data_IF_871798831770
#
_entry.id   IF_871798831770
#
_cell.length_a   1.000
_cell.length_b   1.000
_cell.length_c   1.000
_cell.angle_alpha   90.00
_cell.angle_beta   90.00
_cell.angle_gamma   90.00
#
_symmetry.space_group_name_H-M   'P 1'
#
loop_
_entity.id
_entity.type
_entity.pdbx_description
1 polymer ?
#
# COMPACT_ATOMS: atom_id res chain seq x y z
N UNK A 1 -11.47 -9.61 -13.15
CA UNK A 1 -11.43 -9.93 -12.37
C UNK A 1 -10.74 -8.98 -11.49
N UNK A 2 -9.14 -8.12 -12.04
CA UNK A 2 -8.65 -7.22 -11.35
C UNK A 2 -9.08 -6.40 -10.31
N UNK A 3 -10.18 -5.39 -10.86
CA UNK A 3 -10.74 -4.36 -10.14
C UNK A 3 -11.22 -5.25 -9.26
N UNK A 4 -12.21 -6.48 -8.65
CA UNK A 4 -12.91 -6.84 -7.91
C UNK A 4 -11.63 -6.99 -7.09
N UNK A 5 -10.57 -7.67 -7.27
CA UNK A 5 -9.46 -8.14 -5.99
C UNK A 5 -8.78 -6.58 -5.57
N UNK A 6 -8.73 -5.82 -6.07
CA UNK A 6 -8.24 -4.52 -5.43
C UNK A 6 -9.00 -3.67 -4.72
N UNK A 7 -10.16 -3.54 -4.91
CA UNK A 7 -11.23 -3.45 -4.46
C UNK A 7 -11.67 -4.12 -3.27
N UNK A 8 -11.49 -5.29 -2.88
CA UNK A 8 -11.72 -6.11 -2.05
C UNK A 8 -11.21 -6.03 -0.99
N UNK A 9 -9.88 -5.79 -1.21
CA UNK A 9 -8.50 -5.87 -0.58
C UNK A 9 -8.19 -4.25 0.25
N UNK A 10 -8.80 -3.05 -0.51
CA UNK A 10 -9.00 -2.11 0.06
C UNK A 10 -10.16 -1.78 0.86
N UNK A 11 -11.33 -2.61 0.78
CA UNK A 11 -12.50 -2.70 1.58
C UNK A 11 -12.11 -3.58 2.69
N UNK A 12 -11.48 -5.07 2.45
CA UNK A 12 -11.12 -5.65 3.88
C UNK A 12 -9.74 -4.67 4.72
N UNK A 13 -9.22 -4.31 3.57
CA UNK A 13 -7.74 -3.55 4.66
C UNK A 13 -8.77 -2.10 5.49
N UNK A 14 -9.51 -1.35 4.96
CA UNK A 14 -9.67 -0.02 5.46
C UNK A 14 -10.85 -1.20 6.39
N UNK A 15 -11.75 -1.59 6.82
CA UNK A 15 -12.13 -2.85 7.49
C UNK A 15 -11.48 -3.29 8.79
N UNK A 16 -9.77 -3.70 8.64
CA UNK A 16 -9.29 -4.01 9.93
C UNK A 16 -8.59 -2.64 10.28
N UNK A 17 -9.20 -1.96 9.63
CA UNK A 17 -8.33 -0.55 10.09
C UNK A 17 -9.19 0.43 11.01
N UNK A 18 -10.44 0.43 10.65
CA UNK A 18 -11.11 1.50 11.14
C UNK A 18 -11.96 0.32 12.33
N UNK A 19 -12.37 -1.12 12.32
CA UNK A 19 -13.42 -1.56 13.35
C UNK A 19 -12.49 -2.78 13.51
N UNK A 20 -11.45 -3.25 13.91
CA UNK A 20 -10.80 -4.17 14.08
C UNK A 20 -11.17 -5.10 15.02
N UNK A 21 -12.42 -5.13 15.70
CA UNK A 21 -13.06 -6.19 16.86
C UNK A 21 -14.58 -6.60 15.94
N UNK A 22 -15.32 -5.87 15.58
CA UNK A 22 -16.25 -6.84 14.43
C UNK A 22 -15.44 -7.20 13.13
N UNK A 23 -14.66 -6.85 12.81
CA UNK A 23 -14.26 -8.06 11.92
C UNK A 23 -13.41 -9.02 12.30
N UNK A 24 -12.52 -9.28 13.30
CA UNK A 24 -12.19 -10.64 14.10
C UNK A 24 -12.98 -11.16 14.48
N UNK A 25 -14.15 -10.81 14.58
CA UNK A 25 -15.25 -11.71 14.95
C UNK A 25 -16.00 -12.56 14.05
N UNK A 26 -15.99 -11.60 12.51
CA UNK A 26 -16.41 -12.49 11.54
C UNK A 26 -15.70 -13.24 11.24
N UNK A 27 -13.85 -13.37 11.38
CA UNK A 27 -12.87 -14.41 11.30
C UNK A 27 -12.84 -15.40 12.10
N UNK A 28 -14.12 -15.33 13.20
CA UNK A 28 -13.51 -16.39 14.40
C UNK A 28 -12.34 -16.14 15.67
N UNK A 29 -11.67 -15.18 15.39
CA UNK A 29 -10.29 -14.53 16.32
C UNK A 29 -10.55 -14.48 17.42
N UNK A 30 -9.89 -14.92 18.28
CA UNK A 30 -10.17 -14.20 19.51
C UNK A 30 -9.68 -12.83 19.51
N UNK A 31 -10.42 -11.83 19.61
CA UNK A 31 -10.16 -10.47 19.62
C UNK A 31 -9.60 -10.59 21.56
N UNK A 32 -7.98 -9.75 21.37
CA UNK A 32 -7.35 -9.24 22.11
C UNK A 32 -6.49 -7.57 21.72
N UNK A 33 -6.43 -6.53 22.70
CA UNK A 33 -6.00 -5.56 22.23
C UNK A 33 -5.11 -5.39 21.69
N UNK A 34 -3.98 -6.42 22.10
CA UNK A 34 -2.86 -6.90 21.43
C UNK A 34 -2.95 -7.34 19.79
N UNK A 35 -3.92 -8.12 19.90
CA UNK A 35 -4.01 -8.45 18.31
C UNK A 35 -4.86 -7.64 17.42
N UNK A 36 -5.57 -6.61 17.89
CA UNK A 36 -5.83 -5.18 17.69
C UNK A 36 -5.15 -4.42 16.65
N UNK A 37 -3.62 -4.77 17.23
CA UNK A 37 -2.73 -3.49 16.45
C UNK A 37 -2.48 -4.18 15.15
N UNK A 38 -2.00 -5.67 15.43
CA UNK A 38 -1.66 -7.03 14.56
C UNK A 38 -3.20 -6.73 13.02
N UNK A 39 -4.13 -6.16 13.40
CA UNK A 39 -5.38 -6.42 12.69
C UNK A 39 -4.97 -4.93 11.63
N UNK A 40 -5.00 -3.69 12.65
CA UNK A 40 -4.62 -2.27 12.11
C UNK A 40 -3.42 -2.49 11.37
N UNK A 41 -2.29 -2.78 11.47
CA UNK A 41 -1.08 -2.79 10.25
C UNK A 41 -1.65 -3.58 9.13
N UNK A 42 -1.85 -4.93 9.38
CA UNK A 42 -2.53 -5.65 8.46
C UNK A 42 -3.45 -4.95 7.75
N UNK A 43 -4.51 -4.15 8.04
CA UNK A 43 -5.02 -3.34 7.48
C UNK A 43 -4.80 -2.26 6.52
N UNK A 44 -3.86 -1.94 7.41
CA UNK A 44 -3.22 -0.26 6.85
C UNK A 44 -2.18 -1.32 5.49
N UNK A 45 -1.33 -2.46 5.04
CA UNK A 45 -0.77 -2.90 4.08
C UNK A 45 -1.92 -3.73 3.05
N UNK A 46 -3.06 -3.97 3.73
CA UNK A 46 -3.98 -4.42 2.54
C UNK A 46 -4.65 -3.44 1.81
N UNK A 47 -4.87 -1.98 2.56
CA UNK A 47 -5.63 -1.25 1.86
C UNK A 47 -4.44 -0.24 0.25
N UNK A 48 -3.27 0.01 1.22
CA UNK A 48 -2.21 0.37 0.57
C UNK A 48 -1.80 -0.29 -1.04
N UNK A 49 -1.69 -1.58 -0.62
CA UNK A 49 -1.56 -2.63 -1.40
C UNK A 49 -2.51 -2.73 -2.52
N UNK A 50 -4.00 -3.08 -2.17
CA UNK A 50 -5.10 -2.39 -2.77
C UNK A 50 -5.37 -1.60 -3.75
N UNK A 51 -5.03 -0.33 -3.13
CA UNK A 51 -4.60 0.97 -3.63
C UNK A 51 -3.97 0.89 -4.69
N UNK A 52 -2.83 0.27 -4.69
CA UNK A 52 -1.73 0.34 -5.73
C UNK A 52 -2.12 -0.46 -6.84
N UNK A 53 -2.72 -1.59 -6.55
CA UNK A 53 -3.68 -2.60 -7.61
C UNK A 53 -4.66 -1.67 -8.56
N UNK A 54 -5.04 -1.05 -7.97
CA UNK A 54 -5.96 -0.68 -8.61
C UNK A 54 -5.78 0.45 -9.32
N UNK A 55 -4.53 1.66 -8.69
CA UNK A 55 -4.32 2.23 -9.88
C UNK A 55 -3.27 1.83 -10.98
N UNK A 56 -1.84 0.61 -10.54
CA UNK A 56 -1.79 0.03 -11.65
C UNK A 56 -2.95 -0.40 -12.98
N UNK A 57 -3.53 -1.00 -12.62
CA UNK A 57 -4.53 -1.46 -13.39
C UNK A 57 -5.47 -0.03 -13.95
N UNK A 58 -6.24 0.86 -13.63
CA UNK A 58 -6.43 2.13 -13.93
C UNK A 58 -5.58 2.98 -15.28
N UNK A 59 -4.25 2.50 -14.35
CA UNK A 59 -3.26 3.06 -15.34
C UNK A 59 -3.09 2.15 -17.07
N UNK A 60 -2.84 1.23 -17.00
CA UNK A 60 -2.93 0.15 -17.77
C UNK A 60 -4.33 0.29 -18.88
N UNK A 61 -5.52 0.35 -18.45
CA UNK A 61 -6.85 0.75 -19.31
C UNK A 61 -6.93 1.78 -19.71
N UNK A 62 -6.21 2.77 -19.42
CA UNK A 62 -6.04 4.00 -19.96
C UNK A 62 -5.16 4.28 -21.33
N UNK A 63 -3.93 3.49 -20.90
CA UNK A 63 -3.41 3.41 -22.16
C UNK A 63 -3.91 2.58 -23.23
N UNK A 64 -4.20 1.59 -23.10
CA UNK A 64 -4.89 0.78 -24.20
C UNK A 64 -6.05 1.01 -24.54
N UNK A 65 -6.86 2.09 -24.34
CA UNK A 65 -7.61 3.20 -24.83
C UNK A 65 -7.95 4.23 -25.45
N UNK A 66 -6.47 4.66 -25.41
CA UNK A 66 -5.72 5.68 -26.14
C UNK A 66 -5.08 5.02 -27.69
N UNK A 67 -4.87 3.94 -27.49
CA UNK A 67 -4.14 3.15 -28.52
C UNK A 67 -5.47 2.86 -29.54
N UNK A 68 -6.80 2.51 -29.68
CA UNK A 68 -7.73 2.03 -29.81
C UNK A 68 -8.19 3.20 -30.71
N UNK A 69 -8.53 4.67 -30.33
CA UNK A 69 -8.99 5.65 -31.04
C UNK A 69 -8.18 6.45 -32.27
N UNK A 70 -6.86 6.18 -32.19
CA UNK A 70 -6.06 6.74 -33.57
C UNK A 70 -5.71 5.35 -34.09
N UNK A 71 -6.24 5.78 -35.20
CA UNK A 71 -6.44 4.64 -36.51
C UNK A 71 -5.06 3.72 -36.60
N UNK A 72 -5.01 2.44 -37.40
CA UNK A 72 -4.41 1.88 -37.99
C UNK A 72 -3.97 1.82 -39.17
N UNK A 73 -2.43 3.01 -39.05
CA UNK A 73 -1.82 2.76 -40.23
C UNK A 73 -0.10 3.74 -39.77
N UNK A 74 0.21 3.01 -39.14
CA UNK A 74 1.67 2.88 -39.25
C UNK A 74 2.81 1.91 -38.32
N UNK A 75 3.20 0.66 -38.67
CA UNK A 75 3.42 -0.13 -38.29
C UNK A 75 5.43 0.37 -38.08
N UNK A 76 5.79 0.33 -37.13
CA UNK A 76 7.43 0.38 -36.87
C UNK A 76 7.13 0.13 -34.94
N UNK A 77 7.18 -0.90 -34.11
CA UNK A 77 7.41 -0.52 -32.77
C UNK A 77 8.49 -1.10 -32.13
N UNK A 78 9.70 -1.48 -33.06
CA UNK A 78 10.61 -2.47 -32.60
C UNK A 78 11.67 -1.35 -32.13
N UNK A 79 11.89 -0.26 -32.11
CA UNK A 79 13.04 0.97 -31.28
C UNK A 79 12.31 1.83 -29.81
N UNK A 80 10.94 1.66 -29.74
CA UNK A 80 10.96 2.72 -29.01
C UNK A 80 10.00 1.89 -27.27
N UNK A 81 10.61 0.33 -28.02
CA UNK A 81 10.17 -0.60 -26.62
C UNK A 81 11.23 -0.33 -25.52
N UNK A 82 12.29 -0.31 -26.02
CA UNK A 82 13.56 -0.36 -24.96
C UNK A 82 13.48 1.41 -23.37
N UNK A 83 13.78 2.55 -24.25
CA UNK A 83 13.16 3.49 -23.63
C UNK A 83 11.76 3.69 -22.56
N UNK A 84 10.47 3.22 -23.07
CA UNK A 84 9.20 2.68 -22.18
C UNK A 84 9.47 1.66 -21.57
N UNK A 85 10.57 1.01 -21.44
CA UNK A 85 10.98 -0.45 -20.52
C UNK A 85 11.34 0.70 -18.81
N UNK A 86 12.89 1.18 -19.30
CA UNK A 86 13.24 2.02 -18.37
C UNK A 86 12.62 2.85 -17.54
N UNK A 87 11.47 3.63 -18.33
CA UNK A 87 10.64 4.37 -17.86
C UNK A 87 9.92 4.16 -16.99
N UNK A 88 9.29 2.76 -17.64
CA UNK A 88 7.82 2.11 -16.67
C UNK A 88 8.60 1.55 -15.57
N UNK A 89 9.42 1.05 -14.99
CA UNK A 89 10.39 0.76 -14.19
C UNK A 89 10.65 1.25 -12.87
N UNK A 90 11.01 2.67 -13.19
CA UNK A 90 11.89 3.78 -12.69
C UNK A 90 10.01 4.26 -11.79
N UNK A 91 9.42 4.18 -12.91
CA UNK A 91 7.59 4.73 -12.15
C UNK A 91 6.83 3.79 -11.10
N UNK A 92 7.03 2.13 -11.41
CA UNK A 92 6.86 1.29 -10.57
C UNK A 92 8.00 1.04 -9.04
N UNK A 93 8.75 1.73 -9.21
CA UNK A 93 9.74 1.37 -8.20
C UNK A 93 9.24 2.49 -7.32
N UNK A 94 9.72 3.68 -8.24
CA UNK A 94 8.93 4.99 -7.05
C UNK A 94 7.49 4.58 -6.57
N UNK A 95 6.70 3.99 -7.00
CA UNK A 95 5.61 3.45 -6.97
C UNK A 95 5.66 2.47 -5.43
N UNK A 96 5.94 1.52 -5.67
CA UNK A 96 6.66 0.98 -4.14
C UNK A 96 7.42 1.45 -3.44
N UNK A 97 8.02 2.62 -3.57
CA UNK A 97 8.67 3.19 -2.42
C UNK A 97 7.53 3.86 -1.87
N UNK A 98 7.09 5.05 -2.02
CA UNK A 98 5.74 6.01 -1.74
C UNK A 98 4.82 4.95 -1.12
N UNK A 99 4.26 3.64 -1.67
CA UNK A 99 3.51 2.57 -1.03
C UNK A 99 4.17 2.54 0.26
N UNK A 100 5.65 1.98 0.26
CA UNK A 100 6.31 1.44 1.58
C UNK A 100 5.73 2.65 2.67
N UNK A 101 6.45 3.81 1.73
CA UNK A 101 6.48 5.08 2.91
C UNK A 101 5.08 5.31 3.79
N UNK A 102 3.95 5.20 2.47
CA UNK A 102 3.10 5.83 3.65
C UNK A 102 2.13 4.69 4.76
N UNK A 103 2.43 3.15 3.72
CA UNK A 103 2.29 1.94 5.27
C UNK A 103 3.12 2.48 6.23
N UNK A 104 4.93 2.47 6.47
CA UNK A 104 4.91 2.74 7.66
C UNK A 104 4.51 4.15 8.62
N UNK A 105 4.20 4.78 7.55
CA UNK A 105 3.41 6.24 8.44
C UNK A 105 2.03 6.38 9.18
N UNK A 106 1.57 5.27 8.41
CA UNK A 106 0.17 4.41 8.71
C UNK A 106 0.50 3.74 10.05
N UNK A 107 1.46 3.15 9.78
CA UNK A 107 1.54 2.06 11.30
C UNK A 107 2.63 3.13 12.25
N UNK A 108 3.24 4.09 11.89
CA UNK A 108 3.62 4.80 13.43
C UNK A 108 2.22 5.79 13.83
N UNK A 109 1.34 6.07 13.23
CA UNK A 109 0.28 7.07 13.39
C UNK A 109 -0.33 6.02 14.09
N UNK A 110 -0.97 4.86 13.81
CA UNK A 110 -1.76 3.93 14.41
C UNK A 110 -1.37 3.45 15.51
N UNK A 111 0.12 3.00 15.82
CA UNK A 111 0.78 2.65 17.13
C UNK A 111 0.81 3.93 18.16
N UNK A 112 1.41 5.31 17.28
CA UNK A 112 0.87 6.39 18.47
C UNK A 112 -0.01 6.73 19.34
N UNK A 113 -1.74 6.75 18.12
CA UNK A 113 -2.72 5.97 18.30
C UNK A 113 -3.40 5.60 19.89
N UNK A 114 -2.63 4.25 19.37
CA UNK A 114 -3.21 3.59 20.27
C UNK A 114 -2.30 3.35 22.01
N UNK A 115 -1.08 4.41 21.51
CA UNK A 115 -0.52 4.26 22.98
C UNK A 115 -1.25 5.51 23.90
N UNK A 116 -1.82 6.87 22.88
CA UNK A 116 -2.55 7.90 23.24
C UNK A 116 -3.89 6.88 24.23
N UNK A 117 -4.15 6.20 23.51
CA UNK A 117 -5.80 5.91 23.95
C UNK A 117 -5.53 4.63 25.70
N UNK A 118 -4.56 4.93 25.43
CA UNK A 118 -3.72 3.90 26.64
C UNK A 118 -4.07 2.41 26.69
N UNK A 119 -4.06 1.96 25.44
CA UNK A 119 -4.53 0.49 25.04
C UNK A 119 -2.90 -0.48 24.61
N UNK A 120 -2.00 0.29 24.75
CA UNK A 120 -0.62 -0.64 24.34
C UNK A 120 0.49 -0.21 25.36
N UNK A 121 0.94 -1.30 25.83
CA UNK A 121 2.29 -1.35 26.79
C UNK A 121 3.00 -0.58 26.57
N UNK A 122 4.06 -0.03 27.06
CA UNK A 122 4.93 0.99 26.55
C UNK A 122 6.42 0.17 25.63
N UNK A 123 6.23 -0.96 26.23
CA UNK A 123 7.17 -2.01 25.38
C UNK A 123 6.56 -2.51 23.70
N UNK A 124 5.57 -2.40 23.63
CA UNK A 124 5.22 -2.78 22.58
C UNK A 124 5.12 -1.31 21.43
N UNK A 125 5.08 -0.22 22.22
CA UNK A 125 5.06 0.95 21.52
C UNK A 125 6.88 0.75 20.83
N UNK A 126 7.79 0.59 21.68
CA UNK A 126 8.91 0.92 21.78
C UNK A 126 9.28 0.04 20.37
N UNK A 127 9.07 -1.26 20.21
CA UNK A 127 9.32 -2.44 19.42
C UNK A 127 9.02 -2.12 18.69
N UNK A 128 7.34 -1.52 18.01
CA UNK A 128 6.57 -1.61 16.42
C UNK A 128 6.52 -0.22 16.36
N UNK A 129 6.83 0.92 17.03
CA UNK A 129 6.64 2.11 16.38
C UNK A 129 8.17 2.67 16.24
N UNK A 130 9.13 1.83 17.05
CA UNK A 130 10.75 1.57 16.13
C UNK A 130 11.06 1.68 15.52
N UNK A 131 10.41 0.17 15.27
CA UNK A 131 10.14 -0.39 13.46
C UNK A 131 10.24 0.26 12.72
N UNK A 132 8.77 0.42 12.78
CA UNK A 132 8.04 1.28 12.07
C UNK A 132 8.77 2.55 11.82
N UNK A 133 9.32 3.88 12.56
CA UNK A 133 10.07 4.43 12.42
C UNK A 133 11.44 4.21 11.60
N UNK A 134 12.12 3.13 11.74
CA UNK A 134 13.37 2.69 11.05
C UNK A 134 12.91 2.32 9.75
N UNK A 135 11.78 1.96 9.54
CA UNK A 135 11.48 1.61 7.96
C UNK A 135 11.30 3.25 7.23
N UNK A 136 10.37 3.84 8.17
CA UNK A 136 10.21 5.20 7.57
C UNK A 136 11.22 6.04 7.03
N UNK A 137 12.41 5.82 8.09
CA UNK A 137 13.73 6.57 7.70
C UNK A 137 14.62 6.37 6.79
N UNK A 138 14.12 4.76 6.61
CA UNK A 138 14.87 4.21 5.46
C UNK A 138 14.34 4.81 4.21
N UNK A 139 12.88 4.24 4.34
CA UNK A 139 12.37 4.49 2.59
C UNK A 139 12.70 6.19 2.78
N UNK A 140 12.44 7.13 3.56
CA UNK A 140 12.76 8.41 3.24
C UNK A 140 14.28 8.88 3.00
N UNK A 141 14.99 7.96 3.30
CA UNK A 141 16.71 8.15 2.82
C UNK A 141 16.59 7.38 1.68
N UNK A 142 16.11 6.29 1.34
CA UNK A 142 15.71 5.97 -0.29
C UNK A 142 15.55 6.95 -1.28
N UNK A 143 14.18 7.70 -1.16
CA UNK A 143 13.65 7.98 -1.95
C UNK A 143 14.41 9.54 -2.00
N UNK A 144 15.02 9.85 -1.06
CA UNK A 144 16.03 11.03 -1.29
C UNK A 144 17.96 11.20 -1.58
N UNK A 145 17.96 9.97 -2.12
CA UNK A 145 19.31 9.53 -2.89
C UNK A 145 18.66 9.08 -4.92
N UNK A 146 17.05 8.60 -4.44
CA UNK A 146 16.66 8.42 -6.11
C UNK A 146 16.02 9.94 -6.54
N UNK A 147 16.53 11.33 -5.96
CA UNK A 147 15.86 13.02 -6.52
C UNK A 147 17.12 13.06 -6.27
#
# INVERSE_FOLDING_TARGET
MQNLLSISRMAVGLGFLTVPGPFASVFVMPFSPEAAIGCKMAGSRDLVLGALLYYTYRRQSSTLRKDKVTNPVEQSPLLNSEDRAGHSDNSVMRLALISGVVVDTLDVIMVLWCYLDGTLPIEAVATLGGGACILFGMGVYCWHWET
#
